data_IF_161636000589
#
_entry.id   IF_161636000589
#
_cell.length_a   1.000
_cell.length_b   1.000
_cell.length_c   1.000
_cell.angle_alpha   90.00
_cell.angle_beta   90.00
_cell.angle_gamma   90.00
#
_symmetry.space_group_name_H-M   'P 1'
#
loop_
_entity.id
_entity.type
_entity.pdbx_description
1 polymer ?
#
# COMPACT_ATOMS: atom_id res chain seq x y z
N UNK A 1 12.40 -13.06 -19.72
CA UNK A 1 12.55 -12.05 -21.22
C UNK A 1 10.78 -12.28 -21.46
N UNK A 2 10.30 -13.49 -22.15
CA UNK A 2 8.79 -13.12 -22.58
C UNK A 2 7.95 -13.83 -20.94
N UNK A 3 8.03 -13.90 -20.31
CA UNK A 3 7.12 -13.65 -19.18
C UNK A 3 6.99 -12.56 -18.45
N UNK A 4 7.83 -11.67 -18.31
CA UNK A 4 8.52 -10.24 -17.70
C UNK A 4 7.98 -9.37 -18.56
N UNK A 5 7.85 -10.04 -19.94
CA UNK A 5 7.15 -8.79 -20.79
C UNK A 5 5.85 -9.16 -20.76
N UNK A 6 5.01 -10.09 -20.90
CA UNK A 6 3.78 -10.46 -20.49
C UNK A 6 3.46 -9.89 -19.24
N UNK A 7 3.94 -10.07 -18.31
CA UNK A 7 3.44 -9.31 -17.23
C UNK A 7 3.36 -8.20 -17.16
N UNK A 8 4.37 -7.64 -17.43
CA UNK A 8 4.70 -5.78 -17.99
C UNK A 8 3.26 -5.13 -18.86
N UNK A 9 3.25 -6.02 -20.01
CA UNK A 9 1.88 -5.63 -20.40
C UNK A 9 0.98 -6.32 -20.14
N UNK A 10 0.29 -6.85 -19.04
CA UNK A 10 -0.96 -6.63 -18.03
C UNK A 10 -1.15 -5.98 -16.98
N UNK A 11 0.33 -5.27 -16.43
CA UNK A 11 0.49 -4.29 -15.67
C UNK A 11 0.21 -2.94 -16.11
N UNK A 12 0.81 -2.73 -17.42
CA UNK A 12 0.31 -1.25 -18.23
C UNK A 12 -0.77 -1.17 -18.45
N UNK A 13 -1.77 -2.06 -18.82
CA UNK A 13 -3.08 -2.49 -18.98
C UNK A 13 -3.83 -2.11 -17.83
N UNK A 14 -3.45 -2.67 -16.67
CA UNK A 14 -4.28 -2.02 -15.63
C UNK A 14 -3.97 -0.85 -14.80
N UNK A 15 -2.38 -0.15 -15.13
CA UNK A 15 -1.95 1.05 -14.52
C UNK A 15 -2.95 2.33 -15.69
N UNK A 16 -2.89 1.44 -16.59
CA UNK A 16 -3.86 2.38 -17.89
C UNK A 16 -5.27 2.69 -17.41
N UNK A 17 -5.69 1.57 -17.10
CA UNK A 17 -7.25 1.18 -16.92
C UNK A 17 -7.27 2.42 -15.75
N UNK A 18 -7.04 1.75 -14.18
CA UNK A 18 -6.41 2.45 -13.39
C UNK A 18 -6.87 3.86 -13.51
N UNK A 19 -5.42 4.30 -14.27
CA UNK A 19 -5.66 5.85 -14.56
C UNK A 19 -6.75 6.68 -15.15
N UNK A 20 -7.63 5.93 -15.78
CA UNK A 20 -8.23 6.16 -16.34
C UNK A 20 -9.24 6.41 -16.02
N UNK A 21 -9.72 5.57 -14.88
CA UNK A 21 -10.47 5.86 -13.82
C UNK A 21 -10.47 6.75 -12.44
N UNK A 22 -8.99 6.99 -12.43
CA UNK A 22 -8.54 8.02 -11.61
C UNK A 22 -8.87 9.69 -12.25
N UNK A 23 -7.74 9.95 -13.48
CA UNK A 23 -8.59 11.39 -14.02
C UNK A 23 -9.77 11.51 -14.62
N UNK A 24 -10.57 10.84 -15.03
CA UNK A 24 -11.77 10.96 -15.93
C UNK A 24 -13.24 10.72 -14.87
N UNK A 25 -13.06 9.02 -14.05
CA UNK A 25 -14.33 9.01 -13.35
C UNK A 25 -13.90 9.52 -12.09
N UNK A 26 -13.20 9.37 -11.49
CA UNK A 26 -13.16 10.21 -10.18
C UNK A 26 -13.17 11.59 -9.78
N UNK A 27 -12.40 12.27 -11.05
CA UNK A 27 -12.01 14.06 -10.97
C UNK A 27 -13.80 14.43 -11.14
N UNK A 28 -14.38 13.85 -11.95
CA UNK A 28 -15.76 14.40 -12.11
C UNK A 28 -16.47 14.42 -10.96
N UNK A 29 -16.56 13.21 -10.50
CA UNK A 29 -17.27 12.91 -9.27
C UNK A 29 -17.33 13.85 -8.00
N UNK A 30 -15.78 14.11 -7.93
CA UNK A 30 -15.61 15.15 -6.46
C UNK A 30 -16.71 16.34 -6.86
N UNK A 31 -17.63 16.03 -5.62
CA UNK A 31 -17.91 17.00 -4.81
C UNK A 31 -17.15 18.63 -4.45
N UNK A 32 -18.15 20.10 -4.80
CA UNK A 32 -17.22 21.02 -4.85
C UNK A 32 -16.68 21.30 -3.31
N UNK A 33 -16.95 21.05 -2.12
CA UNK A 33 -15.38 20.98 -1.44
C UNK A 33 -14.69 20.71 -1.62
N UNK A 34 -14.50 19.87 -2.11
CA UNK A 34 -13.48 18.44 -1.61
C UNK A 34 -12.27 19.56 -3.21
N UNK A 35 -12.94 19.58 -4.04
CA UNK A 35 -12.09 20.34 -5.25
C UNK A 35 -11.26 21.51 -5.01
N UNK A 36 -11.26 22.16 -3.69
CA UNK A 36 -10.81 23.28 -2.98
C UNK A 36 -9.65 22.44 -2.07
N UNK A 37 -9.26 21.53 -1.84
CA UNK A 37 -8.61 20.61 -1.52
C UNK A 37 -7.24 20.69 -2.33
N UNK A 38 -6.14 21.30 -1.46
CA UNK A 38 -4.98 21.01 -1.75
C UNK A 38 -4.61 19.58 -2.76
N UNK A 39 -4.91 18.47 -2.41
CA UNK A 39 -4.79 17.43 -2.82
C UNK A 39 -6.18 16.51 -2.67
N UNK A 40 -6.15 15.83 -4.03
CA UNK A 40 -7.82 15.25 -3.67
C UNK A 40 -7.43 13.68 -3.58
N UNK A 41 -8.53 12.90 -3.23
CA UNK A 41 -8.66 11.50 -2.67
C UNK A 41 -7.58 10.67 -4.68
N UNK A 42 -7.96 11.31 -5.85
CA UNK A 42 -7.22 10.91 -7.14
C UNK A 42 -6.08 11.47 -7.35
N UNK A 43 -5.42 11.75 -6.67
CA UNK A 43 -3.83 11.97 -6.91
C UNK A 43 -3.04 11.07 -6.42
N UNK A 44 -3.57 10.13 -5.61
CA UNK A 44 -2.77 8.73 -4.99
C UNK A 44 -2.85 8.40 -6.32
N UNK A 45 -3.66 7.83 -6.49
CA UNK A 45 -4.42 7.11 -7.74
C UNK A 45 -3.24 7.62 -9.13
N UNK A 46 -3.34 8.56 -9.39
CA UNK A 46 -3.10 9.33 -10.37
C UNK A 46 -1.29 8.83 -10.39
N UNK A 47 -0.90 9.48 -9.44
CA UNK A 47 0.72 9.14 -9.52
C UNK A 47 0.92 7.59 -9.01
N UNK A 48 0.55 7.03 -8.92
CA UNK A 48 0.60 5.42 -9.05
C UNK A 48 0.96 4.84 -10.30
N UNK A 49 -0.58 5.28 -11.38
CA UNK A 49 -0.37 4.99 -12.87
C UNK A 49 0.11 5.21 -13.43
N UNK A 50 0.77 6.52 -13.36
CA UNK A 50 1.90 6.87 -14.12
C UNK A 50 2.95 6.65 -13.69
N UNK A 51 3.27 5.86 -12.60
CA UNK A 51 4.62 5.38 -11.94
C UNK A 51 4.67 3.92 -12.78
N UNK A 52 3.58 3.51 -12.86
CA UNK A 52 3.28 1.87 -13.01
C UNK A 52 3.82 1.96 -14.72
N UNK A 53 3.16 2.63 -15.02
CA UNK A 53 3.20 2.58 -16.60
C UNK A 53 4.81 2.97 -16.92
N UNK A 54 5.52 4.10 -16.53
CA UNK A 54 6.45 4.21 -16.99
C UNK A 54 7.25 3.01 -16.42
N UNK A 55 7.33 2.33 -15.33
CA UNK A 55 7.80 1.29 -15.04
C UNK A 55 7.94 -0.06 -16.15
N UNK A 56 6.42 -0.02 -16.55
CA UNK A 56 6.03 -1.08 -17.37
C UNK A 56 6.65 -1.11 -18.88
N UNK A 57 6.78 0.12 -19.01
CA UNK A 57 7.34 0.78 -20.28
C UNK A 57 8.58 0.73 -19.86
N UNK A 58 9.50 0.59 -19.08
CA UNK A 58 10.61 0.40 -18.76
C UNK A 58 11.66 -1.08 -19.02
N UNK A 59 10.28 -1.55 -18.70
CA UNK A 59 10.69 -3.42 -18.90
C UNK A 59 10.13 -4.03 -20.77
N UNK A 60 9.50 -2.93 -21.10
CA UNK A 60 9.11 -3.57 -22.30
C UNK A 60 9.68 -3.36 -23.47
N UNK A 61 10.63 -1.96 -22.83
CA UNK A 61 11.67 -1.54 -24.26
C UNK A 61 12.77 -1.97 -23.55
N UNK A 62 13.15 -3.12 -22.58
CA UNK A 62 14.38 -3.40 -22.51
C UNK A 62 15.32 -2.59 -21.96
N UNK A 63 14.90 -1.73 -21.05
CA UNK A 63 16.07 -0.60 -20.63
C UNK A 63 16.54 -1.19 -19.38
N UNK A 64 16.09 -2.74 -18.98
CA UNK A 64 16.59 -2.89 -18.00
C UNK A 64 18.23 -3.76 -18.03
N UNK A 65 18.82 -3.52 -17.38
CA UNK A 65 20.43 -4.05 -17.59
C UNK A 65 20.28 -5.56 -16.60
N UNK A 66 20.48 -5.87 -17.36
CA UNK A 66 20.46 -7.67 -16.94
C UNK A 66 21.14 -8.05 -15.76
N UNK A 67 19.92 -7.73 -14.10
CA UNK A 67 20.63 -8.58 -13.12
C UNK A 67 19.45 -9.89 -13.01
N UNK A 68 20.15 -10.75 -12.35
CA UNK A 68 19.87 -11.67 -11.90
C UNK A 68 18.93 -12.27 -11.98
N UNK A 69 17.92 -13.08 -12.81
CA UNK A 69 17.14 -14.16 -13.01
C UNK A 69 17.46 -14.49 -11.14
N UNK A 70 16.88 -13.74 -10.36
CA UNK A 70 16.06 -14.24 -9.37
C UNK A 70 14.89 -15.82 -9.60
N UNK A 71 15.81 -16.80 -8.95
CA UNK A 71 15.17 -17.93 -9.67
C UNK A 71 14.15 -18.07 -9.80
N UNK A 72 13.30 -19.19 -11.27
CA UNK A 72 12.60 -19.68 -11.75
C UNK A 72 11.37 -19.79 -10.52
N UNK A 73 10.28 -19.09 -10.08
CA UNK A 73 9.10 -19.27 -9.23
C UNK A 73 9.20 -20.23 -9.94
N UNK A 74 9.38 -21.84 -9.37
CA UNK A 74 8.84 -23.03 -9.48
C UNK A 74 7.40 -23.20 -8.75
N UNK A 75 6.54 -22.85 -9.43
CA UNK A 75 5.11 -23.55 -9.45
C UNK A 75 4.42 -24.71 -8.51
N UNK A 76 5.43 -25.93 -8.48
CA UNK A 76 5.40 -27.38 -7.94
C UNK A 76 5.81 -27.40 -6.58
N UNK A 77 6.41 -25.89 -6.05
CA UNK A 77 6.99 -26.55 -4.46
C UNK A 77 6.52 -24.66 -4.07
N UNK A 78 5.39 -23.88 -4.22
CA UNK A 78 4.84 -22.97 -4.31
C UNK A 78 4.82 -23.17 -2.53
N UNK A 79 4.52 -24.58 -1.51
CA UNK A 79 4.45 -25.07 -0.14
C UNK A 79 5.00 -24.81 0.40
N UNK A 80 6.87 -25.00 -0.09
CA UNK A 80 8.41 -24.43 0.75
C UNK A 80 8.46 -22.87 0.84
N UNK A 81 7.24 -22.46 0.19
CA UNK A 81 7.51 -20.89 0.60
C UNK A 81 6.97 -20.55 1.77
N UNK A 82 7.26 -19.51 2.71
CA UNK A 82 6.43 -19.00 3.76
C UNK A 82 5.26 -18.60 3.67
N UNK A 83 4.56 -19.52 3.21
CA UNK A 83 2.91 -19.69 2.83
C UNK A 83 2.08 -19.11 4.39
N UNK A 84 2.42 -20.03 5.11
CA UNK A 84 1.96 -19.86 6.73
C UNK A 84 2.21 -18.24 6.93
N UNK A 85 3.40 -17.72 6.92
CA UNK A 85 3.43 -16.03 7.01
C UNK A 85 2.57 -15.60 6.23
N UNK A 86 2.67 -15.44 4.62
CA UNK A 86 1.89 -14.68 3.88
C UNK A 86 0.55 -14.84 4.42
N UNK A 87 -0.03 -15.97 4.50
CA UNK A 87 -1.86 -15.94 4.64
C UNK A 87 -1.79 -15.36 6.27
N UNK A 88 -1.07 -15.57 7.21
CA UNK A 88 -1.35 -14.36 8.58
C UNK A 88 -1.38 -13.34 8.18
N UNK A 89 -0.35 -12.54 7.52
CA UNK A 89 -0.15 -11.20 7.10
C UNK A 89 -1.56 -10.89 6.33
N UNK A 90 -1.41 -11.61 5.60
CA UNK A 90 -3.12 -11.39 4.89
C UNK A 90 -4.30 -11.13 5.97
N UNK A 91 -4.05 -12.03 6.40
CA UNK A 91 -5.21 -12.58 7.97
C UNK A 91 -5.32 -10.86 8.63
N UNK A 92 -3.85 -10.76 9.13
CA UNK A 92 -4.04 -9.66 9.93
C UNK A 92 -4.21 -7.73 8.98
N UNK A 93 -3.76 -8.32 7.34
CA UNK A 93 -4.35 -7.08 7.06
C UNK A 93 -5.61 -6.48 7.05
N UNK A 94 -6.68 -8.06 6.78
CA UNK A 94 -8.07 -7.76 6.94
C UNK A 94 -8.55 -7.69 8.38
N UNK A 95 -7.92 -7.59 9.46
CA UNK A 95 -8.16 -7.34 10.76
C UNK A 95 -7.76 -6.11 11.23
N UNK A 96 -6.57 -5.54 10.70
CA UNK A 96 -5.76 -3.93 10.40
C UNK A 96 -7.18 -3.16 9.70
N UNK A 97 -7.68 -3.67 8.39
CA UNK A 97 -8.68 -2.92 7.47
C UNK A 97 -10.18 -2.87 8.38
N UNK A 98 -10.56 -3.77 9.32
CA UNK A 98 -11.66 -3.74 10.10
C UNK A 98 -11.63 -3.04 11.51
N UNK A 99 -10.43 -2.91 12.48
CA UNK A 99 -10.17 -2.04 12.76
C UNK A 99 -10.13 -0.58 12.58
N UNK A 100 -9.18 -0.23 11.85
CA UNK A 100 -9.23 1.19 11.38
C UNK A 100 -10.68 2.47 11.61
N UNK A 101 -12.33 1.65 11.56
CA UNK A 101 -13.18 2.31 12.03
C UNK A 101 -13.05 2.56 13.43
N UNK A 102 -13.19 1.82 14.01
CA UNK A 102 -13.63 1.65 15.30
C UNK A 102 -12.58 1.72 16.46
N UNK A 103 -11.05 1.15 15.99
CA UNK A 103 -10.14 1.52 16.95
C UNK A 103 -8.87 2.90 16.66
N UNK A 104 -9.34 3.35 16.02
CA UNK A 104 -8.54 4.70 15.32
C UNK A 104 -6.90 4.26 14.65
N UNK A 105 -6.79 5.25 13.83
CA UNK A 105 -5.71 4.89 12.64
C UNK A 105 -4.29 4.49 13.60
N UNK A 106 -3.87 5.55 14.80
CA UNK A 106 -2.59 5.00 15.47
C UNK A 106 -2.61 3.69 16.02
N UNK A 107 -3.59 3.44 16.74
CA UNK A 107 -3.64 1.94 17.03
C UNK A 107 -3.95 0.91 16.45
N UNK A 108 -5.16 0.92 15.03
CA UNK A 108 -4.91 -0.26 14.26
C UNK A 108 -3.70 -0.25 13.75
N UNK A 109 -2.41 1.04 12.90
CA UNK A 109 -1.77 0.95 12.42
C UNK A 109 -0.14 0.14 13.31
N UNK A 110 -0.13 0.67 14.74
CA UNK A 110 0.56 0.51 15.40
C UNK A 110 0.74 -1.09 15.80
N UNK A 111 -0.29 -1.26 16.20
CA UNK A 111 -1.04 -3.32 15.99
C UNK A 111 -0.37 -3.76 14.82
N UNK A 112 -0.89 -3.32 13.95
CA UNK A 112 -0.76 -4.18 12.62
C UNK A 112 1.16 -3.99 12.65
N UNK A 113 2.02 -3.19 12.54
CA UNK A 113 3.65 -2.95 12.62
C UNK A 113 3.84 -3.82 13.60
N UNK A 114 3.16 -3.48 14.70
CA UNK A 114 4.35 -5.01 15.69
C UNK A 114 3.96 -6.27 15.26
N UNK A 115 2.76 -6.53 15.30
CA UNK A 115 2.18 -8.15 14.96
C UNK A 115 3.30 -8.42 13.99
N UNK A 116 2.98 -8.01 12.35
CA UNK A 116 3.49 -7.51 11.21
C UNK A 116 5.21 -8.20 11.72
N UNK A 117 5.68 -7.44 12.39
CA UNK A 117 6.79 -7.36 12.49
C UNK A 117 7.39 -8.88 13.42
N UNK A 118 6.56 -9.12 14.15
CA UNK A 118 6.61 -10.16 15.29
C UNK A 118 6.30 -11.59 14.11
N UNK A 119 5.65 -11.57 13.28
CA UNK A 119 5.17 -12.80 12.40
C UNK A 119 6.29 -12.95 11.41
N UNK A 120 7.15 -11.79 10.86
CA UNK A 120 7.97 -11.69 10.02
C UNK A 120 9.64 -12.36 10.87
N UNK A 121 9.28 -12.11 11.88
CA UNK A 121 10.46 -13.31 12.98
C UNK A 121 11.03 -11.82 13.58
N UNK A 122 10.88 -10.85 13.98
CA UNK A 122 11.70 -9.84 14.49
C UNK A 122 11.59 -10.06 15.89
N UNK A 123 12.28 -10.35 16.89
CA UNK A 123 12.04 -10.58 18.47
C UNK A 123 12.66 -9.84 19.32
N UNK A 124 13.09 -8.12 18.66
CA UNK A 124 13.54 -7.09 19.52
C UNK A 124 12.12 -6.32 19.56
N UNK A 125 11.67 -6.90 20.63
CA UNK A 125 10.26 -5.91 21.11
C UNK A 125 10.51 -4.40 21.50
N UNK A 126 11.81 -4.10 22.30
CA UNK A 126 12.30 -2.45 22.33
C UNK A 126 12.79 -1.57 21.71
N UNK A 127 12.51 -2.24 20.12
CA UNK A 127 13.07 -1.77 18.87
C UNK A 127 11.82 -1.79 18.40
N UNK A 128 11.27 -2.40 17.88
CA UNK A 128 9.96 -3.20 17.54
C UNK A 128 8.64 -1.91 17.60
N UNK A 129 8.41 -1.63 18.64
CA UNK A 129 7.19 -1.23 19.21
C UNK A 129 7.57 0.86 19.43
N UNK A 130 8.48 1.01 19.28
CA UNK A 130 8.74 2.65 19.50
C UNK A 130 9.25 2.98 17.90
N UNK A 131 9.84 2.39 16.93
CA UNK A 131 9.71 2.78 15.56
C UNK A 131 8.25 2.08 14.76
N UNK A 132 7.55 1.67 15.46
CA UNK A 132 5.92 1.17 15.34
C UNK A 132 5.42 2.48 15.12
N UNK A 133 5.04 2.79 16.81
CA UNK A 133 4.18 3.91 17.04
C UNK A 133 5.23 5.08 16.80
N UNK A 134 6.36 5.22 16.57
CA UNK A 134 7.17 6.64 15.91
C UNK A 134 6.40 6.61 13.91
N UNK A 135 6.57 5.81 13.43
CA UNK A 135 6.34 5.61 11.96
C UNK A 135 4.70 5.97 12.14
N UNK A 136 3.69 5.41 12.86
CA UNK A 136 2.78 5.63 12.70
C UNK A 136 2.17 7.19 13.37
N UNK A 137 2.46 7.37 14.11
CA UNK A 137 2.32 9.14 14.31
C UNK A 137 3.07 9.93 13.32
N UNK A 138 4.07 9.70 12.69
CA UNK A 138 4.60 10.38 11.50
C UNK A 138 3.53 10.22 10.32
N UNK A 139 3.30 9.39 10.28
CA UNK A 139 2.43 8.78 8.86
C UNK A 139 1.08 9.69 9.07
N UNK A 140 0.41 9.70 10.21
CA UNK A 140 -0.40 10.17 10.86
C UNK A 140 -0.50 12.16 10.96
N UNK A 141 0.71 12.46 11.55
CA UNK A 141 1.14 13.77 11.02
C UNK A 141 0.84 14.38 9.57
N UNK A 142 1.65 13.77 9.22
CA UNK A 142 1.87 14.28 7.46
C UNK A 142 0.64 13.64 6.46
N UNK A 143 -0.64 12.90 7.16
CA UNK A 143 -1.82 12.61 6.82
C UNK A 143 -3.06 14.03 6.99
N UNK A 144 -3.10 13.87 8.21
CA UNK A 144 -4.09 15.21 8.74
C UNK A 144 -3.64 16.47 8.99
N UNK A 145 -2.14 16.69 9.70
CA UNK A 145 -1.84 17.84 9.37
C UNK A 145 -1.36 18.19 7.72
N UNK A 146 -0.23 17.77 7.34
CA UNK A 146 0.33 17.97 5.82
C UNK A 146 -0.71 18.44 4.55
N UNK A 147 -1.64 16.92 4.77
CA UNK A 147 -2.85 16.37 3.69
C UNK A 147 -4.26 16.81 4.36
N UNK A 148 -4.33 17.17 5.54
CA UNK A 148 -5.50 18.04 5.57
C UNK A 148 -6.76 16.61 5.34
N UNK A 149 -6.29 15.46 5.07
CA UNK A 149 -7.08 14.42 5.06
C UNK A 149 -7.03 14.23 6.69
N UNK A 150 -8.79 14.17 7.06
CA UNK A 150 -9.17 13.43 8.56
C UNK A 150 -9.16 12.27 8.53
N UNK A 151 -7.92 11.66 9.44
CA UNK A 151 -8.15 10.38 9.67
C UNK A 151 -8.33 10.03 11.11
N UNK A 152 -9.38 9.11 11.45
CA UNK A 152 -10.00 9.53 13.06
C UNK A 152 -8.34 8.82 13.58
N UNK A 153 -7.61 9.67 14.57
CA UNK A 153 -6.56 9.38 15.76
C UNK A 153 -7.02 8.12 16.88
N UNK A 154 -7.87 8.69 17.32
CA UNK A 154 -8.33 7.88 18.49
C UNK A 154 -9.56 6.77 18.13
N UNK A 155 -9.72 6.04 18.88
CA UNK A 155 -10.82 5.00 19.14
C UNK A 155 -12.11 5.80 19.08
N UNK A 156 -13.02 5.46 18.44
CA UNK A 156 -14.45 5.88 18.35
C UNK A 156 -15.13 5.92 19.79
N UNK A 157 -14.83 5.43 20.64
CA UNK A 157 -15.01 5.01 22.26
C UNK A 157 -14.91 6.66 22.93
N UNK A 158 -13.61 7.41 22.64
CA UNK A 158 -12.10 8.42 23.52
C UNK A 158 -12.85 9.73 22.47
N UNK A 159 -13.10 10.02 21.28
CA UNK A 159 -13.49 11.04 20.80
C UNK A 159 -14.12 10.80 19.66
N UNK A 160 -15.70 11.72 19.77
CA UNK A 160 -16.88 11.76 18.97
C UNK A 160 -17.10 12.08 17.47
#
# INVERSE_FOLDING_TARGET
>A
MALDRWIALILLGICMAYGYAAWFTMDAQLAPFMRRNPIWPSTFPKVLSVLGIAMSLIILLGLEKSEQKIGDIDYRRLADYHLGQALFLLGLMIVYALLLRPAGFLFSTSGFLILGSFILGERKWHIMVPIAVIATVFVWYLVQQVLGIYMRPLPGFVGG
#
